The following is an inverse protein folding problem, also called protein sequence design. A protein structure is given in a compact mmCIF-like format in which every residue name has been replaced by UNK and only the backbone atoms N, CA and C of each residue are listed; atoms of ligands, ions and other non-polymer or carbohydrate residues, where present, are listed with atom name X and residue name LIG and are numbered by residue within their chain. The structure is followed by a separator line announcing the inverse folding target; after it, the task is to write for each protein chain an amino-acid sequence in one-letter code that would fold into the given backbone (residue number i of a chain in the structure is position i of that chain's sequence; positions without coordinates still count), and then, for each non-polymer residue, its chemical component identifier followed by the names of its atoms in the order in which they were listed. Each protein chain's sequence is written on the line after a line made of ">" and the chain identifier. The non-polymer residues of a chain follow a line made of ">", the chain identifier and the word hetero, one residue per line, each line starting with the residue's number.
data_IF_153931686358
#
_entry.id   IF_153931686358
#
_cell.length_a   1.000
_cell.length_b   1.000
_cell.length_c   1.000
_cell.angle_alpha   90.00
_cell.angle_beta   90.00
_cell.angle_gamma   90.00
#
_symmetry.space_group_name_H-M   'P 1'
#
loop_
_entity.id
_entity.type
_entity.pdbx_description
1 polymer ?
#
# COMPACT_ATOMS: atom_id res chain seq x y z
N UNK A 1 3.25 4.50 -14.45
CA UNK A 1 2.75 3.83 -13.12
C UNK A 1 1.67 2.77 -13.66
N UNK A 2 2.25 1.45 -13.21
CA UNK A 2 1.23 0.45 -13.32
C UNK A 2 0.40 -0.45 -12.33
N UNK A 3 -1.11 0.32 -11.75
CA UNK A 3 -1.34 0.13 -11.05
C UNK A 3 -2.07 -1.24 -10.78
N UNK A 4 -2.46 -1.91 -9.65
CA UNK A 4 -2.32 -3.07 -9.36
C UNK A 4 -3.91 -3.21 -9.70
N UNK A 5 -4.15 -4.74 -10.63
CA UNK A 5 -5.84 -4.77 -10.96
C UNK A 5 -6.31 -6.06 -10.34
N UNK A 6 -7.24 -5.18 -9.36
CA UNK A 6 -7.82 -6.04 -8.42
C UNK A 6 -9.02 -5.60 -8.51
N UNK A 7 -10.15 -7.10 -8.49
CA UNK A 7 -11.43 -7.37 -8.68
C UNK A 7 -11.87 -7.24 -7.58
N UNK A 8 -11.28 -8.11 -6.30
CA UNK A 8 -12.08 -7.90 -5.21
C UNK A 8 -11.65 -7.45 -4.13
N UNK A 9 -11.78 -6.88 -3.15
CA UNK A 9 -11.03 -6.89 -1.84
C UNK A 9 -11.60 -6.06 -0.87
N UNK A 10 -11.18 -6.38 0.39
CA UNK A 10 -11.62 -6.10 1.51
C UNK A 10 -10.89 -4.81 2.16
N UNK A 11 -11.54 -3.87 2.55
CA UNK A 11 -11.13 -2.58 2.88
C UNK A 11 -10.45 -2.83 4.39
N UNK A 12 -9.50 -2.55 5.25
CA UNK A 12 -8.98 -2.60 6.37
C UNK A 12 -8.88 -2.03 7.47
N UNK A 13 -8.43 -0.53 6.46
CA UNK A 13 -8.34 0.46 7.50
C UNK A 13 -8.32 1.64 6.41
N UNK A 14 -8.76 2.98 6.87
CA UNK A 14 -8.54 3.92 6.37
C UNK A 14 -8.14 4.85 7.00
N UNK A 15 -7.24 6.12 6.53
CA UNK A 15 -6.42 6.97 6.76
C UNK A 15 -6.32 8.44 6.62
N UNK A 16 -6.42 9.39 7.11
CA UNK A 16 -6.11 10.95 6.66
C UNK A 16 -4.70 11.21 6.89
N UNK A 17 -4.20 11.79 5.72
CA UNK A 17 -2.99 12.27 5.84
C UNK A 17 -2.62 13.53 4.87
N UNK A 18 -2.53 14.54 5.36
CA UNK A 18 -2.55 15.98 4.83
C UNK A 18 -4.10 16.09 3.94
N UNK A 19 -3.66 16.29 2.64
CA UNK A 19 -4.62 16.20 1.67
C UNK A 19 -5.27 15.55 0.91
N UNK A 20 -4.30 13.72 1.15
CA UNK A 20 -4.99 12.67 0.91
C UNK A 20 -5.81 11.47 1.76
N UNK A 21 -6.42 10.67 1.36
CA UNK A 21 -7.16 9.56 2.08
C UNK A 21 -6.45 8.33 1.61
N UNK A 22 -5.79 7.31 2.26
CA UNK A 22 -5.45 6.41 2.03
C UNK A 22 -6.60 5.23 2.58
N UNK A 23 -6.48 3.95 1.75
CA UNK A 23 -6.97 3.05 2.19
C UNK A 23 -6.03 1.97 2.26
N UNK A 24 -6.45 1.08 3.27
CA UNK A 24 -5.85 -0.34 3.25
C UNK A 24 -6.45 -1.52 2.62
N UNK A 25 -6.50 -2.58 1.65
CA UNK A 25 -6.89 -3.43 1.09
C UNK A 25 -6.27 -4.77 2.09
N UNK A 26 -7.35 -6.09 2.30
CA UNK A 26 -7.04 -7.07 2.57
C UNK A 26 -7.80 -8.43 1.80
N UNK A 27 -7.47 -9.46 1.99
CA UNK A 27 -8.33 -10.60 1.30
C UNK A 27 -8.55 -10.17 -0.23
N UNK A 28 -7.78 -9.81 -1.04
CA UNK A 28 -7.49 -8.92 -2.59
C UNK A 28 -7.64 -10.70 -3.03
N UNK A 29 -8.73 -10.13 -4.60
CA UNK A 29 -8.25 -11.20 -5.50
C UNK A 29 -8.09 -10.65 -6.73
N UNK A 30 -7.24 -10.52 -7.40
CA UNK A 30 -6.41 -9.83 -8.22
C UNK A 30 -6.57 -10.49 -9.56
N UNK A 31 -7.02 -9.51 -10.76
CA UNK A 31 -6.80 -9.80 -12.30
C UNK A 31 -5.61 -9.90 -12.85
N UNK A 32 -4.75 -9.39 -12.51
CA UNK A 32 -2.95 -9.49 -13.22
C UNK A 32 -2.36 -10.81 -12.47
N UNK A 33 -2.82 -11.63 -11.83
CA UNK A 33 -1.85 -13.05 -11.14
C UNK A 33 -0.98 -12.42 -10.13
N UNK A 34 -1.01 -11.47 -9.38
CA UNK A 34 -0.16 -11.65 -8.80
C UNK A 34 -0.85 -11.62 -7.11
N UNK A 35 -0.23 -12.20 -6.20
CA UNK A 35 -0.77 -12.57 -4.87
C UNK A 35 -0.80 -11.65 -3.87
N UNK A 36 -1.35 -10.78 -3.91
CA UNK A 36 -0.99 -9.15 -2.92
C UNK A 36 -1.81 -9.19 -1.45
N UNK A 37 -0.57 -9.46 -0.34
CA UNK A 37 -1.05 -9.51 0.58
C UNK A 37 -2.30 -8.43 1.20
N UNK A 38 -2.06 -7.31 1.04
CA UNK A 38 -2.03 -6.16 1.42
C UNK A 38 -2.05 -4.81 0.23
N UNK A 39 -2.89 -4.16 -0.21
CA UNK A 39 -2.73 -3.14 -0.93
C UNK A 39 -2.70 -1.73 -0.09
N UNK A 40 -1.79 -0.83 0.09
CA UNK A 40 -2.32 0.88 0.48
C UNK A 40 -2.47 1.60 -0.85
N UNK A 41 -3.10 2.34 -1.20
CA UNK A 41 -3.41 2.95 -2.15
C UNK A 41 -3.97 4.67 -1.44
N UNK A 42 -3.20 5.37 -2.18
CA UNK A 42 -3.13 6.77 -1.60
C UNK A 42 -4.17 7.64 -2.52
N UNK A 43 -5.18 8.58 -2.43
CA UNK A 43 -5.93 9.37 -3.10
C UNK A 43 -5.55 10.98 -2.61
N UNK A 44 -4.80 11.74 -3.81
CA UNK A 44 -5.41 13.26 -3.42
C UNK A 44 -6.56 13.99 -3.59
N UNK A 45 -7.26 14.60 -2.80
CA UNK A 45 -7.80 15.62 -2.54
C UNK A 45 -8.00 15.83 -4.59
N UNK A 46 -9.54 15.75 -4.67
CA UNK A 46 -9.97 16.03 -6.06
C UNK A 46 -9.20 15.07 -7.16
N UNK A 47 -8.77 13.93 -6.51
CA UNK A 47 -8.21 12.82 -7.94
C UNK A 47 -8.96 11.74 -7.99
N UNK A 48 -9.46 11.37 -8.66
CA UNK A 48 -10.17 10.10 -9.20
C UNK A 48 -9.82 8.99 -9.11
N UNK A 49 -7.84 8.76 -9.06
CA UNK A 49 -7.22 7.87 -8.90
C UNK A 49 -6.20 7.61 -8.19
N UNK A 50 -6.17 6.65 -7.52
CA UNK A 50 -4.49 6.83 -6.95
C UNK A 50 -3.23 6.96 -7.42
N UNK A 51 -2.59 8.43 -6.88
CA UNK A 51 -1.39 8.41 -7.40
C UNK A 51 -0.32 7.58 -6.62
N UNK A 52 -0.14 7.00 -5.36
CA UNK A 52 0.91 6.08 -4.68
C UNK A 52 0.13 4.68 -4.07
N UNK A 53 1.01 3.97 -4.09
CA UNK A 53 0.81 2.63 -3.61
C UNK A 53 1.66 1.86 -2.77
N UNK A 54 1.57 1.24 -1.57
CA UNK A 54 2.59 0.60 -1.27
C UNK A 54 1.68 -0.97 -1.49
N UNK A 55 2.74 -1.98 -1.65
CA UNK A 55 2.46 -3.23 -1.59
C UNK A 55 2.77 -4.16 -0.66
N UNK A 56 1.77 -5.18 -0.21
CA UNK A 56 2.73 -6.42 0.06
C UNK A 56 2.55 -8.01 -0.51
N UNK A 57 2.93 -8.61 -1.37
CA UNK A 57 3.08 -9.66 -2.24
C UNK A 57 3.71 -10.32 -1.85
N UNK A 58 2.93 -11.23 -1.94
CA UNK A 58 3.36 -13.11 -1.97
C UNK A 58 4.67 -13.34 -2.15
N UNK A 59 5.64 -13.60 -1.65
CA UNK A 59 7.20 -14.13 -2.22
C UNK A 59 7.15 -15.23 -2.80
N UNK A 60 7.14 -15.81 -4.12
CA UNK A 60 7.33 -17.09 -4.30
C UNK A 60 8.37 -17.73 -3.97
N UNK A 61 8.49 -19.38 -3.37
CA UNK A 61 9.57 -19.69 -2.79
C UNK A 61 9.81 -19.52 -1.46
N UNK A 62 9.65 -18.63 -0.60
CA UNK A 62 8.88 -18.37 0.51
C UNK A 62 8.11 -18.01 1.26
N UNK A 63 6.98 -18.81 1.37
CA UNK A 63 5.56 -19.09 1.80
C UNK A 63 5.58 -18.09 3.25
N UNK A 64 6.49 -17.97 3.91
CA UNK A 64 6.01 -16.83 5.32
C UNK A 64 6.44 -15.62 5.12
N UNK A 65 6.95 -14.99 3.53
CA UNK A 65 7.78 -13.53 3.03
C UNK A 65 6.61 -13.17 2.43
N UNK A 66 6.73 -11.61 2.68
CA UNK A 66 5.96 -10.78 1.10
C UNK A 66 7.14 -10.16 1.15
N UNK A 67 7.22 -9.45 -0.38
CA UNK A 67 7.83 -8.51 -0.88
C UNK A 67 6.81 -7.07 -0.43
N UNK A 68 7.84 -5.98 -0.15
CA UNK A 68 7.27 -4.78 -0.09
C UNK A 68 7.78 -3.82 -0.89
N UNK A 69 6.73 -3.62 -1.64
CA UNK A 69 7.29 -2.58 -3.01
C UNK A 69 6.53 -1.04 -3.04
N UNK A 70 6.84 -0.01 -3.47
CA UNK A 70 6.21 0.83 -3.55
C UNK A 70 5.64 1.33 -5.06
N UNK A 71 5.30 1.85 -5.60
CA UNK A 71 4.52 2.74 -6.41
C UNK A 71 4.43 4.41 -6.90
N UNK A 72 4.99 4.92 -7.43
CA UNK A 72 4.45 6.75 -7.75
C UNK A 72 4.85 6.98 -9.05
N UNK A 73 4.17 8.11 -9.66
CA UNK A 73 4.13 8.07 -10.87
C UNK A 73 5.77 7.92 -11.95
N UNK A 74 6.67 8.27 -11.17
CA UNK A 74 8.21 8.08 -11.48
C UNK A 74 9.04 7.32 -10.62
N UNK A 75 8.38 6.31 -9.93
CA UNK A 75 8.72 5.34 -8.81
C UNK A 75 8.38 4.22 -9.01
N UNK A 76 9.35 2.99 -9.04
CA UNK A 76 8.06 1.58 -9.15
C UNK A 76 10.07 0.73 -8.38
N UNK A 77 9.43 0.39 -7.25
CA UNK A 77 10.85 -0.14 -6.36
C UNK A 77 10.38 -1.17 -5.47
N UNK A 78 11.23 -2.85 -5.71
CA UNK A 78 10.85 -3.33 -4.71
C UNK A 78 12.07 -2.58 -3.51
N UNK A 79 11.30 -3.20 -1.95
CA UNK A 79 12.59 -2.40 -1.10
C UNK A 79 13.15 -3.35 -0.21
N UNK A 80 12.22 -4.21 0.32
CA UNK A 80 12.47 -5.33 1.56
C UNK A 80 11.57 -6.58 1.23
N UNK A 81 11.73 -7.74 1.54
CA UNK A 81 11.20 -9.19 1.61
C UNK A 81 11.43 -9.43 2.74
N UNK A 82 10.46 -9.51 3.84
CA UNK A 82 10.49 -9.98 5.04
C UNK A 82 8.79 -10.81 5.47
N UNK A 83 9.14 -11.36 6.32
CA UNK A 83 7.54 -11.93 7.48
C UNK A 83 6.81 -11.15 7.45
N UNK A 84 7.49 -9.69 8.12
CA UNK A 84 6.56 -9.20 8.64
C UNK A 84 6.08 -8.05 8.02
N UNK A 85 5.99 -7.71 6.70
CA UNK A 85 4.75 -7.62 5.46
C UNK A 85 3.50 -8.95 6.03
N UNK A 86 3.28 -9.07 6.23
CA UNK A 86 1.86 -10.32 6.67
C UNK A 86 0.96 -9.51 7.13
N UNK A 87 1.98 -9.23 8.65
CA UNK A 87 0.94 -8.20 9.62
C UNK A 87 0.20 -7.07 9.48
N UNK A 88 -0.64 -6.97 9.26
CA UNK A 88 -1.68 -5.57 9.03
C UNK A 88 -0.83 -4.43 9.93
N UNK A 89 -0.50 -4.66 11.07
CA UNK A 89 -0.09 -2.98 11.62
C UNK A 89 1.60 -2.94 11.22
N UNK A 90 2.37 -3.90 11.17
CA UNK A 90 3.92 -3.22 10.54
C UNK A 90 3.47 -2.90 9.28
N UNK A 91 3.07 -3.81 8.28
CA UNK A 91 2.82 -3.17 6.91
C UNK A 91 2.04 -1.72 7.07
N UNK A 92 0.87 -1.75 7.61
CA UNK A 92 0.01 -0.24 7.82
C UNK A 92 1.05 1.28 8.10
N UNK A 93 2.19 0.58 9.10
CA UNK A 93 3.29 1.63 9.73
C UNK A 93 4.17 1.49 8.56
N UNK A 94 4.94 0.76 8.13
CA UNK A 94 5.64 1.11 6.95
C UNK A 94 5.21 1.75 6.03
N UNK A 95 3.88 1.84 5.32
CA UNK A 95 3.56 2.02 4.15
C UNK A 95 2.85 3.30 4.63
N UNK A 96 2.44 4.43 5.93
CA UNK A 96 2.45 5.49 6.04
C UNK A 96 3.53 6.12 6.11
N UNK A 97 4.63 5.87 6.46
CA UNK A 97 5.55 6.32 6.68
C UNK A 97 6.86 6.09 5.45
N UNK A 98 6.50 5.62 4.16
CA UNK A 98 7.07 5.66 3.26
C UNK A 98 6.29 6.61 2.36
N UNK A 99 5.00 6.75 2.63
CA UNK A 99 4.03 7.82 1.75
C UNK A 99 4.39 9.39 2.04
N UNK A 100 4.55 9.78 3.70
CA UNK A 100 5.12 10.65 4.17
C UNK A 100 6.69 10.90 3.93
N UNK A 101 7.73 10.09 3.33
CA UNK A 101 8.64 10.56 2.89
C UNK A 101 8.86 10.63 1.23
N UNK A 102 8.22 9.94 0.92
CA UNK A 102 8.24 9.96 -1.11
C UNK A 102 7.15 11.03 -1.38
N UNK A 103 5.69 11.34 -0.96
CA UNK A 103 5.24 12.43 -1.06
C UNK A 103 5.38 13.73 0.16
N UNK A 104 6.26 13.90 0.95
CA UNK A 104 7.10 14.77 1.21
C UNK A 104 6.12 15.27 2.42
N UNK A 105 5.39 14.31 2.90
CA UNK A 105 4.37 14.97 3.97
C UNK A 105 4.85 14.10 5.50
N UNK A 106 6.20 14.67 5.64
CA UNK A 106 7.08 14.23 7.38
C UNK A 106 6.25 14.93 8.08
N UNK A 107 5.53 16.10 7.87
CA UNK A 107 5.19 17.25 8.92
C UNK A 107 3.78 16.79 9.20
N UNK A 108 2.79 15.78 8.25
CA UNK A 108 1.53 15.46 8.37
C UNK A 108 1.40 14.33 9.27
N UNK A 109 0.56 14.13 10.10
CA UNK A 109 0.27 13.26 10.94
C UNK A 109 -0.98 12.23 10.24
N UNK A 110 -0.93 10.89 10.37
CA UNK A 110 -1.28 9.94 9.99
C UNK A 110 -2.99 9.93 10.88
N UNK A 111 -3.75 10.18 10.63
CA UNK A 111 -5.04 10.08 11.27
C UNK A 111 -6.01 8.83 10.66
N UNK A 112 -6.28 7.65 11.71
CA UNK A 112 -6.85 6.59 11.16
C UNK A 112 -8.26 6.98 11.76
N UNK A 113 -8.88 6.76 10.16
CA UNK A 113 -10.52 6.97 10.21
C UNK A 113 -11.38 5.40 10.25
N UNK A 114 -10.94 4.29 10.18
CA UNK A 114 -11.54 3.28 10.02
C UNK A 114 -10.43 2.45 10.68
#
# INVERSE_FOLDING_TARGET
>A
MKRPAIRTAIPQRRYRIGDFTAVVLGEIESEDGIAYRYVFAMVQDGASEPGFYVLSVNSPGAANDCALRVLAPDLERELDVSGRWRDLDAFCEQAIALAQQVLRLEDEQAHRLL
#
